data_IF_306411573753
#
_entry.id   IF_306411573753
#
_cell.length_a   1.000
_cell.length_b   1.000
_cell.length_c   1.000
_cell.angle_alpha   90.00
_cell.angle_beta   90.00
_cell.angle_gamma   90.00
#
_symmetry.space_group_name_H-M   'P 1'
#
loop_
_entity.id
_entity.type
_entity.pdbx_description
1 polymer ?
#
# COMPACT_ATOMS: atom_id res chain seq x y z
N UNK A 1 -0.38 -17.27 -19.11
CA UNK A 1 0.58 -17.25 -17.93
C UNK A 1 0.06 -16.06 -17.08
N UNK A 2 -1.47 -16.54 -15.97
CA UNK A 2 -1.80 -15.37 -15.12
C UNK A 2 -0.74 -15.57 -13.89
N UNK A 3 -0.31 -14.06 -13.98
CA UNK A 3 0.75 -13.51 -12.96
C UNK A 3 -0.27 -13.11 -11.90
N UNK A 4 0.01 -14.36 -10.58
CA UNK A 4 -0.81 -14.33 -9.00
C UNK A 4 -0.05 -12.68 -8.88
N UNK A 5 -0.66 -11.87 -8.88
CA UNK A 5 -0.62 -10.69 -8.34
C UNK A 5 -0.92 -10.65 -6.80
N UNK A 6 -0.08 -9.94 -6.45
CA UNK A 6 0.01 -10.02 -4.71
C UNK A 6 -1.70 -9.57 -3.94
N UNK A 7 -2.29 -9.89 -3.44
CA UNK A 7 -3.94 -9.64 -2.85
C UNK A 7 -3.76 -8.33 -2.72
N UNK A 8 -2.50 -7.91 -1.45
CA UNK A 8 -2.81 -6.70 -0.86
C UNK A 8 -2.54 -5.26 -1.92
N UNK A 9 -1.76 -5.53 -3.01
CA UNK A 9 -2.19 -4.44 -4.31
C UNK A 9 -3.56 -4.42 -4.86
N UNK A 10 -4.87 -5.28 -4.98
CA UNK A 10 -5.45 -5.26 -5.68
C UNK A 10 -6.02 -4.28 -5.24
N UNK A 11 -6.53 -3.25 -6.51
CA UNK A 11 -7.03 -1.93 -6.35
C UNK A 11 -8.72 -2.01 -6.50
N UNK A 12 -9.54 -2.81 -6.35
CA UNK A 12 -10.99 -2.62 -6.63
C UNK A 12 -11.59 -3.50 -6.00
N UNK A 13 -12.55 -3.10 -5.33
CA UNK A 13 -13.57 -3.89 -4.60
C UNK A 13 -12.90 -4.01 -2.76
N UNK A 14 -13.72 -4.91 -2.24
CA UNK A 14 -12.84 -5.23 -0.70
C UNK A 14 -11.50 -5.96 -0.62
N UNK A 15 -11.30 -5.72 0.60
CA UNK A 15 -9.65 -6.98 0.95
C UNK A 15 -10.02 -8.37 0.78
N UNK A 16 -9.22 -9.04 0.02
CA UNK A 16 -9.27 -10.43 0.20
C UNK A 16 -8.81 -10.48 0.81
N UNK A 17 -9.43 -11.06 2.19
CA UNK A 17 -8.68 -11.11 3.32
C UNK A 17 -7.90 -12.79 3.62
N UNK A 18 -9.26 -13.64 2.84
CA UNK A 18 -8.74 -15.39 2.77
C UNK A 18 -7.56 -15.97 2.09
N UNK A 19 -7.38 -14.35 0.81
CA UNK A 19 -6.20 -14.84 -0.21
C UNK A 19 -5.07 -14.14 0.63
N UNK A 20 -4.83 -13.47 1.85
CA UNK A 20 -3.83 -12.66 2.38
C UNK A 20 -2.69 -13.58 3.04
N UNK A 21 -1.65 -13.90 2.89
CA UNK A 21 -0.43 -14.50 3.56
C UNK A 21 0.41 -13.58 4.57
N UNK A 22 1.16 -13.64 5.49
CA UNK A 22 2.64 -12.92 6.03
C UNK A 22 3.42 -13.37 4.90
N UNK A 23 3.96 -13.65 4.42
CA UNK A 23 5.05 -13.74 2.30
C UNK A 23 4.20 -12.59 1.69
N UNK A 24 3.26 -12.27 1.44
CA UNK A 24 2.56 -11.16 0.76
C UNK A 24 3.08 -9.75 1.63
N UNK A 25 3.08 -9.81 2.96
CA UNK A 25 3.00 -8.28 3.73
C UNK A 25 4.17 -7.22 2.88
N UNK A 26 4.89 -8.01 3.41
CA UNK A 26 6.79 -7.37 2.69
C UNK A 26 7.41 -6.56 1.77
N UNK A 27 6.49 -7.75 0.52
CA UNK A 27 6.71 -7.26 -0.48
C UNK A 27 6.16 -6.29 -0.91
N UNK A 28 4.37 -6.34 -1.09
CA UNK A 28 3.81 -4.92 -1.13
C UNK A 28 3.85 -4.12 -0.67
N UNK A 29 4.03 -3.84 1.07
CA UNK A 29 4.98 -2.86 1.34
C UNK A 29 5.68 -1.80 0.27
N UNK A 30 6.71 -2.78 0.04
CA UNK A 30 7.92 -2.29 -0.45
C UNK A 30 7.62 -1.87 -2.09
N UNK A 31 6.70 -2.13 -2.60
CA UNK A 31 6.32 -1.87 -4.09
C UNK A 31 5.41 -0.68 -3.37
N UNK A 32 4.65 -0.55 -2.89
CA UNK A 32 3.84 0.44 -2.19
C UNK A 32 4.18 1.77 -1.91
N UNK A 33 5.46 1.17 -1.23
CA UNK A 33 6.49 2.83 -0.42
C UNK A 33 7.00 3.22 -1.62
N UNK A 34 8.14 2.32 -2.66
CA UNK A 34 8.50 2.81 -3.47
C UNK A 34 8.00 3.94 -4.39
N UNK A 35 6.87 3.33 -4.94
CA UNK A 35 5.94 4.09 -5.88
C UNK A 35 5.09 5.33 -5.43
N UNK A 36 5.18 5.63 -3.52
CA UNK A 36 4.84 6.43 -2.66
C UNK A 36 5.77 7.73 -3.09
N UNK A 37 6.79 7.63 -2.91
CA UNK A 37 8.39 8.33 -2.62
C UNK A 37 8.77 8.60 -4.12
N UNK A 38 8.56 7.61 -5.27
CA UNK A 38 9.15 8.24 -6.75
C UNK A 38 7.75 8.83 -6.54
N UNK A 39 6.23 9.07 -6.12
CA UNK A 39 5.40 10.19 -6.72
C UNK A 39 5.76 11.72 -5.97
N UNK A 40 5.95 11.29 -4.46
CA UNK A 40 6.41 12.53 -3.71
C UNK A 40 7.70 13.32 -4.22
N UNK A 41 8.95 12.74 -4.60
CA UNK A 41 10.09 13.28 -5.57
C UNK A 41 9.54 13.93 -6.89
N UNK A 42 9.10 12.81 -7.43
CA UNK A 42 8.20 14.04 -8.66
C UNK A 42 7.17 15.06 -9.09
N UNK A 43 6.32 15.01 -7.26
CA UNK A 43 5.49 16.05 -7.61
C UNK A 43 6.22 17.07 -7.06
N UNK A 44 7.74 17.34 -6.27
CA UNK A 44 8.51 18.52 -5.87
C UNK A 44 9.47 18.34 -7.03
N UNK A 45 9.70 17.83 -7.92
CA UNK A 45 10.94 18.08 -8.86
C UNK A 45 10.08 18.99 -9.95
N UNK A 46 8.71 18.45 -10.95
CA UNK A 46 7.79 19.01 -11.61
C UNK A 46 6.79 20.44 -11.08
N UNK A 47 6.73 21.17 -10.14
CA UNK A 47 6.20 22.01 -9.63
C UNK A 47 7.36 22.99 -8.52
N UNK A 48 7.21 24.21 -8.51
CA UNK A 48 7.94 25.12 -8.26
C UNK A 48 6.86 26.37 -8.00
N UNK A 49 5.06 25.89 -8.04
CA UNK A 49 4.31 26.78 -7.08
C UNK A 49 3.26 25.60 -6.87
N UNK A 50 2.49 25.26 -5.86
CA UNK A 50 1.76 24.15 -5.19
C UNK A 50 0.06 25.03 -4.99
N UNK A 51 -0.23 23.76 -5.34
CA UNK A 51 -1.58 24.14 -5.28
C UNK A 51 -2.74 22.54 -5.02
N UNK A 52 -4.02 22.61 -4.99
CA UNK A 52 -4.80 21.21 -4.36
C UNK A 52 -4.42 20.32 -5.74
N UNK A 53 -4.50 20.70 -6.76
CA UNK A 53 -4.35 19.58 -7.91
C UNK A 53 -3.31 19.11 -8.60
N UNK A 54 -2.17 20.21 -7.96
CA UNK A 54 -0.65 19.21 -8.56
C UNK A 54 0.56 18.86 -7.14
N UNK A 55 -0.43 19.23 -5.93
CA UNK A 55 0.46 18.48 -4.98
C UNK A 55 -0.89 17.84 -4.15
N UNK A 56 -2.28 18.56 -3.71
CA UNK A 56 -2.48 17.77 -2.49
C UNK A 56 -3.03 16.36 -2.82
N UNK A 57 -4.18 16.92 -3.65
CA UNK A 57 -4.28 15.80 -4.68
C UNK A 57 -3.90 14.47 -4.84
N UNK A 58 -2.84 14.08 -5.76
CA UNK A 58 -2.19 13.57 -6.21
C UNK A 58 -1.11 12.75 -4.80
N UNK A 59 -1.05 13.22 -4.04
CA UNK A 59 -0.35 12.96 -2.63
C UNK A 59 -1.14 12.08 -1.65
N UNK A 60 -2.47 12.53 -1.39
CA UNK A 60 -3.65 11.83 -1.05
C UNK A 60 -3.84 10.87 -1.70
N UNK A 61 -3.96 10.93 -3.12
CA UNK A 61 -4.57 9.26 -3.75
C UNK A 61 -3.45 8.58 -3.88
N UNK A 62 -2.12 8.78 -3.15
CA UNK A 62 -0.90 7.79 -3.07
C UNK A 62 -1.02 7.68 -1.28
N UNK A 63 -1.53 8.16 -0.65
CA UNK A 63 -1.78 7.80 0.70
C UNK A 63 -2.94 6.97 0.53
N UNK A 64 -3.81 7.21 -0.01
CA UNK A 64 -4.77 5.97 -0.09
C UNK A 64 -4.45 4.88 -0.63
N UNK A 65 -3.52 4.60 -2.02
CA UNK A 65 -2.92 3.67 -1.99
C UNK A 65 -1.98 2.64 -0.60
N UNK A 66 -1.33 3.60 -0.64
CA UNK A 66 -0.80 3.19 0.99
C UNK A 66 -1.79 2.20 2.11
N UNK A 67 -2.44 3.52 2.56
CA UNK A 67 -3.08 2.78 3.25
C UNK A 67 -4.41 1.40 2.77
N UNK A 68 -4.81 1.64 1.51
CA UNK A 68 -5.36 0.41 1.21
C UNK A 68 -4.77 -1.34 1.35
N UNK A 69 -3.33 -1.15 1.26
CA UNK A 69 -2.04 -2.12 1.43
C UNK A 69 -1.92 -2.39 3.34
N UNK A 70 -1.99 -1.65 4.07
CA UNK A 70 -1.54 -1.25 4.96
C UNK A 70 -2.77 -1.81 6.09
N UNK A 71 -3.92 -1.61 6.16
CA UNK A 71 -5.45 -1.34 6.34
C UNK A 71 -5.49 -3.10 6.85
N UNK A 72 -5.55 -3.80 5.62
CA UNK A 72 -5.79 -5.28 5.77
C UNK A 72 -4.88 -5.99 6.38
N UNK A 73 -3.48 -5.48 6.77
CA UNK A 73 -2.56 -6.13 6.93
C UNK A 73 -2.43 -5.77 9.00
N UNK A 74 -2.91 -4.54 8.89
CA UNK A 74 -3.12 -4.05 10.38
C UNK A 74 -4.32 -4.55 10.88
N UNK A 75 -5.14 -4.72 9.76
CA UNK A 75 -7.04 -5.73 10.40
C UNK A 75 -6.38 -7.14 11.08
N UNK A 76 -5.54 -7.82 10.71
CA UNK A 76 -5.47 -9.40 10.33
C UNK A 76 -3.97 -9.55 11.80
N UNK A 77 -3.71 -8.13 11.71
CA UNK A 77 -2.72 -7.79 12.98
C UNK A 77 -3.40 -8.35 14.67
N UNK A 78 -4.55 -7.32 14.08
CA UNK A 78 -5.81 -6.96 15.47
C UNK A 78 -6.80 -7.98 15.88
N UNK A 79 -6.98 -9.24 14.98
CA UNK A 79 -7.96 -10.36 14.57
C UNK A 79 -7.02 -11.26 14.53
N UNK A 80 -6.35 -11.92 13.86
CA UNK A 80 -5.59 -13.11 13.57
C UNK A 80 -4.38 -13.01 13.96
N UNK A 81 -3.69 -13.16 14.81
CA UNK A 81 -2.78 -12.94 15.85
C UNK A 81 -2.03 -13.93 15.77
N UNK A 82 -0.80 -14.69 14.57
CA UNK A 82 0.10 -15.58 15.02
C UNK A 82 1.67 -15.10 14.76
N UNK A 83 2.45 -15.55 15.07
CA UNK A 83 3.85 -15.48 15.42
C UNK A 83 4.19 -15.26 13.62
N UNK A 84 3.82 -15.82 12.87
CA UNK A 84 4.63 -15.48 11.00
C UNK A 84 3.67 -13.71 10.85
N UNK A 85 2.58 -13.57 11.02
CA UNK A 85 1.99 -12.58 11.01
C UNK A 85 2.65 -11.24 12.05
N UNK A 86 2.77 -11.57 12.93
CA UNK A 86 3.67 -10.46 13.91
C UNK A 86 4.92 -10.53 12.85
N UNK A 87 5.67 -11.19 12.57
CA UNK A 87 6.66 -10.98 12.24
C UNK A 87 6.93 -10.09 10.79
N UNK A 88 6.30 -10.47 10.26
CA UNK A 88 5.50 -9.86 8.94
C UNK A 88 5.01 -8.37 9.10
N UNK A 89 4.73 -7.76 10.36
CA UNK A 89 3.62 -6.74 11.20
C UNK A 89 5.06 -5.72 11.64
N UNK A 90 5.94 -6.19 12.47
CA UNK A 90 6.94 -5.52 12.87
C UNK A 90 7.93 -4.76 11.82
#
# INVERSE_FOLDING_TARGET
MFFMSNPLLSTTGLPAFSLIKPEHVVPALNEVLTTYRETVEKLLADNTQFTQDNLCQPLAEAGDKLSRVWSPVSHLNSVKNCAELREAYE
#
